data_IF_584064014790
#
_entry.id   IF_584064014790
#
_cell.length_a   1.000
_cell.length_b   1.000
_cell.length_c   1.000
_cell.angle_alpha   90.00
_cell.angle_beta   90.00
_cell.angle_gamma   90.00
#
_symmetry.space_group_name_H-M   'P 1'
#
loop_
_entity.id
_entity.type
_entity.pdbx_description
1 polymer ?
#
# COMPACT_ATOMS: atom_id res chain seq x y z
N UNK A 1 -41.16 -79.63 11.53
CA UNK A 1 -40.95 -79.89 9.99
C UNK A 1 -41.41 -78.62 9.88
N UNK A 2 -40.37 -78.01 9.22
CA UNK A 2 -39.04 -78.00 8.65
C UNK A 2 -38.46 -76.52 8.51
N UNK A 3 -36.98 -76.75 9.18
CA UNK A 3 -35.95 -76.90 8.77
C UNK A 3 -35.40 -75.07 8.07
N UNK A 4 -34.04 -74.84 8.77
CA UNK A 4 -33.96 -73.77 8.71
C UNK A 4 -32.88 -73.22 6.88
N UNK A 5 -32.83 -72.32 7.32
CA UNK A 5 -31.65 -71.70 6.24
C UNK A 5 -31.56 -69.70 6.73
N UNK A 6 -30.92 -69.29 6.73
CA UNK A 6 -29.29 -68.87 7.06
C UNK A 6 -28.80 -67.22 7.38
N UNK A 7 -28.33 -67.40 8.64
CA UNK A 7 -27.85 -66.09 8.56
C UNK A 7 -27.05 -65.29 7.71
N UNK A 8 -27.52 -63.51 7.52
CA UNK A 8 -26.03 -62.88 7.12
C UNK A 8 -26.13 -61.69 7.75
N UNK A 9 -26.03 -60.64 8.42
CA UNK A 9 -25.42 -59.60 8.98
C UNK A 9 -25.01 -58.81 7.87
N UNK A 10 -25.66 -57.00 8.19
CA UNK A 10 -24.75 -56.21 7.85
C UNK A 10 -25.43 -54.46 8.54
N UNK A 11 -24.71 -54.20 9.32
CA UNK A 11 -24.84 -52.88 9.58
C UNK A 11 -25.38 -51.65 8.23
N UNK A 12 -25.75 -50.35 8.02
CA UNK A 12 -25.58 -49.76 7.80
C UNK A 12 -26.14 -48.31 8.38
N UNK A 13 -25.26 -47.76 9.03
CA UNK A 13 -25.63 -46.54 9.81
C UNK A 13 -25.18 -45.47 9.03
N UNK A 14 -26.02 -44.58 9.03
CA UNK A 14 -25.62 -42.68 8.94
C UNK A 14 -25.04 -42.58 7.46
N UNK A 15 -25.52 -41.81 6.66
CA UNK A 15 -24.64 -40.69 5.92
C UNK A 15 -25.48 -40.06 4.78
N UNK A 16 -26.11 -38.86 5.19
CA UNK A 16 -26.01 -37.66 4.49
C UNK A 16 -25.89 -36.42 4.97
N UNK A 17 -24.77 -36.17 6.09
CA UNK A 17 -24.20 -34.83 6.16
C UNK A 17 -23.69 -34.81 5.40
N UNK A 18 -24.72 -33.95 3.75
CA UNK A 18 -24.06 -32.57 3.12
C UNK A 18 -23.16 -31.95 3.50
N UNK A 19 -21.78 -32.31 3.24
CA UNK A 19 -20.53 -30.79 3.63
C UNK A 19 -20.74 -29.83 3.07
N UNK A 20 -21.24 -28.61 3.70
CA UNK A 20 -21.67 -27.50 3.59
C UNK A 20 -19.82 -27.18 4.09
N UNK A 21 -19.10 -27.37 3.13
CA UNK A 21 -17.56 -27.17 2.90
C UNK A 21 -16.97 -26.65 1.85
N UNK A 22 -17.95 -25.87 0.81
CA UNK A 22 -17.50 -25.01 0.17
C UNK A 22 -17.68 -23.73 0.89
N UNK A 23 -17.01 -23.24 2.03
CA UNK A 23 -16.60 -22.19 2.63
C UNK A 23 -15.74 -21.65 1.82
N UNK A 24 -15.72 -20.37 1.40
CA UNK A 24 -15.00 -19.90 0.30
C UNK A 24 -13.89 -19.26 0.70
N UNK A 25 -12.78 -20.19 0.39
CA UNK A 25 -11.56 -19.82 0.43
C UNK A 25 -10.82 -18.73 -0.66
N UNK A 26 -10.59 -17.77 0.05
CA UNK A 26 -10.19 -16.85 -0.57
C UNK A 26 -9.03 -16.90 -1.40
N UNK A 27 -8.79 -16.56 -2.56
CA UNK A 27 -7.81 -16.69 -3.37
C UNK A 27 -6.60 -16.31 -2.45
N UNK A 28 -5.80 -17.28 -2.41
CA UNK A 28 -4.08 -17.10 -2.28
C UNK A 28 -3.31 -16.09 -3.23
N UNK A 29 -3.47 -14.74 -2.87
CA UNK A 29 -2.54 -14.12 -3.83
C UNK A 29 -1.04 -13.80 -3.63
N UNK A 30 -0.50 -14.79 -4.22
CA UNK A 30 1.17 -14.20 -3.99
C UNK A 30 1.86 -14.54 -5.26
N UNK A 31 2.83 -13.67 -5.57
CA UNK A 31 4.08 -14.29 -6.37
C UNK A 31 4.46 -15.66 -6.03
N UNK A 32 5.33 -16.52 -7.26
CA UNK A 32 5.71 -17.47 -6.91
C UNK A 32 6.68 -17.76 -5.76
N UNK A 33 6.83 -17.70 -5.30
CA UNK A 33 7.97 -17.08 -4.36
C UNK A 33 9.11 -18.73 -4.43
N UNK A 34 8.90 -19.94 -4.27
CA UNK A 34 9.30 -20.85 -4.50
C UNK A 34 10.50 -20.50 -5.45
N UNK A 35 10.29 -20.33 -6.86
CA UNK A 35 11.51 -19.11 -7.68
C UNK A 35 12.55 -18.70 -7.08
N UNK A 36 12.46 -18.26 -5.53
CA UNK A 36 13.19 -17.22 -5.36
C UNK A 36 14.17 -18.02 -4.06
N UNK A 37 13.79 -19.24 -3.39
CA UNK A 37 14.61 -20.71 -2.76
C UNK A 37 16.27 -20.54 -3.46
N UNK A 38 16.68 -19.74 -4.32
CA UNK A 38 18.36 -20.12 -4.58
C UNK A 38 18.66 -18.95 -4.95
N UNK A 39 17.97 -17.70 -4.56
CA UNK A 39 18.88 -16.58 -4.34
C UNK A 39 18.89 -15.92 -3.41
N UNK A 40 20.07 -15.49 -3.24
CA UNK A 40 20.70 -14.87 -2.27
C UNK A 40 19.78 -14.04 -1.34
N UNK A 41 19.87 -14.13 -0.26
CA UNK A 41 19.29 -13.26 0.43
C UNK A 41 19.89 -12.11 0.73
N UNK A 42 19.35 -10.40 0.10
CA UNK A 42 20.16 -9.34 0.12
C UNK A 42 19.12 -8.31 0.42
N UNK A 43 19.50 -7.28 0.78
CA UNK A 43 18.50 -6.00 0.52
C UNK A 43 18.57 -5.79 -0.58
N UNK A 44 17.43 -4.71 -1.07
CA UNK A 44 17.56 -4.39 -2.41
C UNK A 44 18.78 -2.83 -2.43
N UNK A 45 19.35 -2.48 -3.61
CA UNK A 45 20.00 -1.56 -2.97
C UNK A 45 21.43 -1.16 -2.71
N UNK A 46 21.62 -2.59 -1.83
CA UNK A 46 22.67 -3.43 -0.90
C UNK A 46 23.53 -4.25 -1.70
N UNK A 47 22.86 -4.65 -2.71
CA UNK A 47 23.24 -5.88 -3.67
C UNK A 47 24.52 -5.19 -4.61
N UNK A 48 25.61 -6.08 -4.46
CA UNK A 48 26.55 -5.38 -5.26
C UNK A 48 27.02 -6.46 -6.33
N UNK A 49 25.82 -7.55 -6.66
CA UNK A 49 25.98 -8.39 -7.81
C UNK A 49 24.79 -8.26 -8.21
N UNK A 50 24.81 -7.93 -9.86
CA UNK A 50 23.36 -7.86 -10.77
C UNK A 50 22.50 -9.37 -10.28
N UNK A 51 20.98 -8.62 -10.09
CA UNK A 51 19.98 -9.72 -9.84
C UNK A 51 19.24 -10.16 -10.89
N UNK A 52 19.51 -11.46 -10.97
CA UNK A 52 19.45 -12.36 -12.46
C UNK A 52 17.91 -12.60 -12.06
N UNK A 53 17.14 -12.60 -11.10
CA UNK A 53 15.66 -12.78 -11.10
C UNK A 53 14.52 -11.41 -10.50
N UNK A 54 14.55 -10.89 -11.63
CA UNK A 54 13.36 -9.68 -10.91
C UNK A 54 12.28 -9.97 -10.14
N UNK A 55 12.25 -11.26 -9.57
CA UNK A 55 10.91 -11.44 -9.05
C UNK A 55 11.07 -11.30 -7.72
N UNK A 56 12.61 -11.89 -7.20
CA UNK A 56 13.11 -11.94 -6.13
C UNK A 56 13.80 -10.62 -5.59
N UNK A 57 13.82 -9.32 -5.44
CA UNK A 57 14.08 -8.53 -5.43
C UNK A 57 13.46 -7.04 -6.18
N UNK A 58 13.06 -6.28 -5.92
CA UNK A 58 12.62 -5.18 -6.34
C UNK A 58 13.50 -4.28 -7.72
N UNK A 59 13.44 -4.33 -8.76
CA UNK A 59 15.01 -4.05 -9.23
C UNK A 59 14.10 -3.65 -10.99
N UNK A 60 14.78 -1.91 -11.69
CA UNK A 60 14.68 -1.20 -10.61
C UNK A 60 13.83 -0.79 -9.93
N UNK A 61 14.16 0.07 -9.14
CA UNK A 61 13.02 0.58 -7.99
C UNK A 61 13.52 -0.13 -6.17
N UNK A 62 14.43 -0.28 -6.17
CA UNK A 62 14.99 -0.92 -4.95
C UNK A 62 14.96 0.33 -3.51
N UNK A 63 14.60 1.16 -4.11
CA UNK A 63 14.34 2.27 -2.65
C UNK A 63 12.49 2.19 -2.83
N UNK A 64 12.19 1.67 -1.92
CA UNK A 64 10.79 1.34 -1.54
C UNK A 64 10.49 2.83 -0.58
N UNK A 65 9.17 3.67 -0.90
CA UNK A 65 8.60 4.57 -0.49
C UNK A 65 7.33 4.31 0.22
N UNK A 66 7.01 4.18 1.64
CA UNK A 66 5.83 4.33 1.99
C UNK A 66 5.44 5.84 2.48
N UNK A 67 4.41 6.22 1.57
CA UNK A 67 4.44 7.53 1.42
C UNK A 67 2.74 7.65 2.34
N UNK A 68 2.38 8.77 2.79
CA UNK A 68 1.00 9.27 3.65
C UNK A 68 0.85 11.13 3.64
N UNK A 69 -0.34 11.27 3.40
CA UNK A 69 -0.77 12.35 3.68
C UNK A 69 -1.38 12.65 4.91
N UNK A 70 -1.44 14.61 5.34
CA UNK A 70 -2.62 14.84 6.12
C UNK A 70 -3.33 15.84 5.51
N UNK A 71 -3.92 15.44 4.98
CA UNK A 71 -5.35 16.22 4.35
C UNK A 71 -6.11 16.66 5.49
N UNK A 72 -6.83 18.12 5.31
CA UNK A 72 -7.53 18.93 6.35
C UNK A 72 -8.89 18.57 5.72
N UNK A 73 -9.31 18.29 4.45
CA UNK A 73 -10.16 17.73 3.72
C UNK A 73 -10.10 17.30 2.55
N UNK A 74 -11.49 16.43 1.76
CA UNK A 74 -10.96 15.83 0.55
C UNK A 74 -11.98 16.07 -0.46
N UNK A 75 -12.74 17.58 -0.21
CA UNK A 75 -13.30 18.31 -1.16
C UNK A 75 -14.64 17.50 -1.77
N UNK A 76 -14.65 16.23 -1.47
CA UNK A 76 -15.73 15.34 -1.18
C UNK A 76 -16.71 15.07 -0.10
N UNK A 77 -16.24 15.69 0.87
CA UNK A 77 -17.38 15.69 2.12
C UNK A 77 -19.21 15.87 2.20
N UNK A 78 -19.30 16.43 1.00
CA UNK A 78 -20.67 16.09 0.50
C UNK A 78 -21.18 14.74 -0.59
N UNK A 79 -20.58 14.17 -0.05
CA UNK A 79 -20.73 12.56 -1.15
C UNK A 79 -20.40 11.61 0.13
N UNK A 80 -20.01 12.37 1.33
CA UNK A 80 -20.02 11.36 2.46
C UNK A 80 -18.37 11.05 2.00
N UNK A 81 -17.59 11.54 1.71
CA UNK A 81 -16.04 10.59 1.64
C UNK A 81 -15.13 11.79 3.24
N UNK A 82 -14.78 11.10 3.92
CA UNK A 82 -14.65 11.37 5.11
C UNK A 82 -13.06 11.03 5.23
N UNK A 83 -12.12 11.78 5.93
CA UNK A 83 -10.97 11.61 6.30
C UNK A 83 -10.99 10.49 8.24
N UNK A 84 -10.39 10.00 8.21
CA UNK A 84 -10.22 9.18 9.48
C UNK A 84 -9.61 10.14 10.51
N UNK A 85 -10.27 10.14 11.51
CA UNK A 85 -9.30 10.64 12.55
C UNK A 85 -8.71 10.14 13.33
N UNK A 86 -7.19 10.93 13.74
CA UNK A 86 -6.12 11.04 14.97
C UNK A 86 -4.82 9.76 13.79
N UNK A 87 -5.58 9.95 12.54
CA UNK A 87 -4.02 9.27 11.39
C UNK A 87 -4.08 10.02 10.52
N UNK A 88 -2.72 9.65 10.07
CA UNK A 88 -2.17 10.11 8.82
C UNK A 88 -2.86 8.81 7.33
N UNK A 89 -3.53 9.45 6.34
CA UNK A 89 -4.01 8.31 5.12
C UNK A 89 -2.98 7.76 4.38
N UNK A 90 -2.98 7.36 3.54
CA UNK A 90 -1.85 6.22 2.63
C UNK A 90 -2.14 7.58 1.51
N UNK A 91 -0.92 7.64 1.14
CA UNK A 91 -0.54 8.40 0.12
C UNK A 91 -0.56 7.01 -0.98
N UNK A 92 1.17 6.02 -0.81
CA UNK A 92 0.97 5.15 -1.55
C UNK A 92 2.44 4.37 -1.29
N UNK A 93 2.86 3.49 -2.06
CA UNK A 93 3.74 2.86 -2.01
C UNK A 93 4.82 2.94 -3.48
N UNK A 94 5.91 3.49 -3.42
CA UNK A 94 6.95 3.48 -4.73
C UNK A 94 7.99 3.06 -5.06
N UNK A 95 8.34 2.67 -5.84
CA UNK A 95 9.85 1.74 -6.10
C UNK A 95 10.60 3.07 -6.85
N UNK A 96 11.63 3.67 -6.30
CA UNK A 96 12.30 4.34 -6.47
C UNK A 96 14.04 4.08 -7.04
N UNK A 97 14.39 4.15 -7.80
CA UNK A 97 15.76 3.81 -8.22
C UNK A 97 16.73 3.95 -6.85
N UNK A 98 17.88 2.94 -7.02
CA UNK A 98 18.44 3.05 -5.92
C UNK A 98 19.77 4.50 -5.76
N UNK A 99 19.10 5.22 -6.94
CA UNK A 99 19.82 6.44 -6.73
C UNK A 99 19.01 8.28 -6.62
N UNK A 100 17.86 7.45 -6.45
CA UNK A 100 16.87 8.44 -6.11
C UNK A 100 15.97 8.66 -7.21
N UNK A 101 16.32 8.59 -8.43
CA UNK A 101 15.58 8.56 -9.14
C UNK A 101 14.66 7.73 -9.52
N UNK A 102 13.25 8.05 -10.37
CA UNK A 102 12.05 7.13 -10.07
C UNK A 102 11.45 7.25 -12.05
N UNK A 103 10.48 5.94 -11.80
CA UNK A 103 9.67 5.64 -13.11
C UNK A 103 8.61 6.00 -12.47
N UNK A 104 7.86 6.05 -13.86
CA UNK A 104 6.13 6.07 -13.54
C UNK A 104 5.26 5.78 -15.18
N UNK A 105 4.60 5.27 -14.72
CA UNK A 105 3.75 4.21 -16.00
C UNK A 105 4.89 3.53 -16.76
N UNK A 106 5.26 2.87 -15.89
CA UNK A 106 6.32 1.76 -16.48
C UNK A 106 5.80 0.56 -17.44
N UNK A 107 4.85 0.17 -16.67
CA UNK A 107 3.49 -0.93 -17.65
C UNK A 107 2.34 -0.16 -18.38
N UNK A 108 2.04 0.19 -19.47
CA UNK A 108 0.65 0.69 -19.51
C UNK A 108 -0.37 -0.31 -20.14
N UNK A 109 -0.01 -1.59 -20.21
CA UNK A 109 -0.46 -2.39 -20.40
C UNK A 109 -1.95 -3.07 -18.97
N UNK A 110 -0.95 -2.79 -17.51
CA UNK A 110 -1.61 -2.75 -16.57
C UNK A 110 -1.60 -1.36 -15.92
N UNK A 111 -2.29 -0.27 -16.48
CA UNK A 111 -2.39 0.70 -16.12
C UNK A 111 -3.93 0.80 -15.71
N UNK A 112 -4.15 1.57 -14.54
CA UNK A 112 -5.68 1.58 -14.77
C UNK A 112 -6.45 3.03 -14.20
N UNK A 113 -5.43 4.25 -14.46
CA UNK A 113 -5.48 5.69 -14.21
C UNK A 113 -6.53 5.91 -15.00
N UNK A 114 -7.60 6.56 -14.64
CA UNK A 114 -8.32 7.39 -15.41
C UNK A 114 -8.22 9.07 -15.68
N UNK A 115 -7.75 9.52 -14.80
CA UNK A 115 -6.96 11.11 -15.43
C UNK A 115 -5.00 10.81 -15.37
N UNK A 116 -4.79 10.37 -15.94
CA UNK A 116 -3.17 10.49 -16.14
C UNK A 116 -2.55 11.40 -16.03
N UNK A 117 -1.29 11.65 -14.92
CA UNK A 117 -0.66 12.69 -14.48
C UNK A 117 0.86 12.16 -14.41
N UNK A 118 1.92 12.72 -15.56
CA UNK A 118 1.61 13.42 -16.85
C UNK A 118 0.74 12.56 -17.88
N UNK A 119 0.46 13.08 -18.90
CA UNK A 119 -0.12 12.42 -19.80
C UNK A 119 0.63 12.46 -20.73
N UNK A 120 1.75 12.79 -20.85
CA UNK A 120 2.94 12.08 -21.76
C UNK A 120 4.37 12.51 -21.00
N UNK A 121 4.70 10.91 -21.05
CA UNK A 121 6.39 10.79 -20.32
C UNK A 121 7.77 11.65 -20.76
N UNK A 122 8.33 11.57 -20.66
CA UNK A 122 9.86 12.59 -20.63
C UNK A 122 10.57 12.02 -21.88
N UNK A 123 9.74 10.78 -22.50
CA UNK A 123 10.51 10.74 -23.56
C UNK A 123 9.36 10.87 -24.89
N UNK A 124 8.15 11.40 -24.47
CA UNK A 124 6.74 11.63 -25.33
C UNK A 124 5.91 10.68 -25.75
N UNK A 125 6.21 9.23 -25.02
CA UNK A 125 4.93 8.27 -25.07
C UNK A 125 4.08 8.94 -24.21
N UNK A 126 2.98 9.11 -24.73
CA UNK A 126 1.30 9.47 -24.29
C UNK A 126 1.17 8.26 -23.18
N UNK A 127 -0.10 8.83 -22.53
CA UNK A 127 -0.55 7.98 -21.27
C UNK A 127 -2.02 8.25 -21.18
N UNK A 128 -2.52 7.33 -21.70
CA UNK A 128 -3.99 6.85 -22.24
C UNK A 128 -4.77 6.83 -20.81
N UNK A 129 -5.59 7.66 -20.58
CA UNK A 129 -6.53 7.71 -19.79
C UNK A 129 -7.74 6.35 -19.64
N UNK A 130 -7.28 5.36 -18.60
CA UNK A 130 -8.61 4.19 -18.22
C UNK A 130 -9.84 4.28 -18.69
N UNK A 131 -10.38 3.73 -19.17
CA UNK A 131 -11.86 3.72 -19.25
C UNK A 131 -12.64 2.68 -18.91
N UNK A 132 -11.89 1.60 -18.40
CA UNK A 132 -12.78 0.45 -17.99
C UNK A 132 -12.96 0.58 -16.14
N UNK A 133 -13.34 -0.37 -15.42
CA UNK A 133 -13.92 -0.53 -14.32
C UNK A 133 -12.89 -0.03 -13.34
N UNK A 134 -12.89 0.30 -12.30
CA UNK A 134 -11.83 0.88 -11.31
C UNK A 134 -11.05 -0.39 -10.27
N UNK A 135 -10.07 0.04 -9.77
CA UNK A 135 -9.43 -0.78 -8.66
C UNK A 135 -9.86 -1.55 -7.82
N UNK A 136 -11.02 -1.19 -7.24
CA UNK A 136 -11.96 -1.58 -6.40
C UNK A 136 -12.53 -2.92 -6.81
N UNK A 137 -12.95 -2.62 -7.79
CA UNK A 137 -14.10 -3.63 -8.35
C UNK A 137 -12.81 -5.14 -8.26
N UNK A 138 -11.81 -5.12 -8.88
CA UNK A 138 -11.18 -5.88 -9.00
C UNK A 138 -10.22 -7.00 -7.50
N UNK A 139 -10.40 -5.72 -6.39
CA UNK A 139 -10.26 -5.97 -5.31
C UNK A 139 -11.29 -7.00 -4.48
N UNK A 140 -12.70 -6.59 -4.79
CA UNK A 140 -14.03 -7.37 -4.76
C UNK A 140 -13.82 -8.67 -5.40
N UNK A 141 -13.69 -8.45 -6.66
CA UNK A 141 -13.67 -9.73 -7.23
C UNK A 141 -13.08 -10.87 -6.80
N UNK A 142 -12.22 -10.92 -6.22
CA UNK A 142 -10.61 -11.49 -5.40
C UNK A 142 -11.12 -12.22 -3.81
N UNK A 143 -12.80 -11.32 -3.51
CA UNK A 143 -13.30 -11.41 -2.08
C UNK A 143 -12.46 -10.47 -1.32
N UNK A 144 -11.63 -9.66 -1.59
CA UNK A 144 -10.65 -8.81 -0.46
C UNK A 144 -11.48 -7.54 0.23
N UNK A 145 -12.53 -7.99 0.87
CA UNK A 145 -14.02 -7.00 1.26
C UNK A 145 -13.12 -6.45 2.44
N UNK A 146 -11.98 -6.82 3.22
CA UNK A 146 -11.57 -6.37 4.51
C UNK A 146 -10.22 -5.22 3.65
N UNK A 147 -9.70 -6.16 2.69
CA UNK A 147 -8.95 -4.85 2.24
C UNK A 147 -9.27 -3.52 1.41
N UNK A 148 -10.44 -3.75 0.71
CA UNK A 148 -11.18 -2.68 0.19
C UNK A 148 -11.98 -1.88 1.25
N UNK A 149 -12.46 -2.64 2.57
CA UNK A 149 -13.05 -1.43 3.82
C UNK A 149 -11.73 -1.03 4.35
N UNK A 150 -10.76 -1.71 4.01
CA UNK A 150 -9.49 -0.39 4.63
C UNK A 150 -9.60 0.53 3.90
N UNK A 151 -9.33 0.46 2.34
CA UNK A 151 -8.96 1.18 1.68
C UNK A 151 -9.43 2.55 1.51
N UNK A 152 -11.24 2.26 1.31
CA UNK A 152 -12.16 3.33 1.96
C UNK A 152 -11.92 3.94 2.78
N UNK A 153 -11.16 3.68 4.20
CA UNK A 153 -11.36 3.93 5.44
C UNK A 153 -9.87 4.81 5.46
N UNK A 154 -8.66 4.38 5.14
CA UNK A 154 -7.38 4.84 5.16
C UNK A 154 -6.57 5.30 4.06
N UNK A 155 -6.97 4.93 2.93
CA UNK A 155 -6.52 5.39 1.52
C UNK A 155 -7.55 6.39 0.79
N UNK A 156 -7.52 7.62 1.40
CA UNK A 156 -8.63 9.15 0.80
C UNK A 156 -7.90 9.58 -0.40
N UNK A 157 -8.97 9.93 -1.47
CA UNK A 157 -8.50 10.50 -2.26
C UNK A 157 -9.08 12.31 -1.58
N UNK A 158 -8.22 13.26 -2.05
CA UNK A 158 -8.55 14.56 -2.31
C UNK A 158 -8.74 14.99 -3.61
N UNK A 159 -10.68 15.46 -3.43
CA UNK A 159 -10.63 16.42 -5.12
C UNK A 159 -11.10 15.41 -6.04
N UNK A 160 -10.93 14.13 -5.73
CA UNK A 160 -11.53 12.64 -6.63
C UNK A 160 -12.30 11.96 -5.64
N UNK A 161 -13.23 11.18 -6.38
CA UNK A 161 -13.26 9.45 -5.99
C UNK A 161 -12.16 8.90 -5.22
N UNK A 162 -11.94 7.84 -4.52
CA UNK A 162 -10.80 7.24 -4.25
C UNK A 162 -10.60 5.70 -5.22
N UNK A 163 -11.58 5.56 -5.70
CA UNK A 163 -11.35 4.53 -7.11
C UNK A 163 -10.37 5.04 -8.15
N UNK A 164 -10.83 6.50 -8.14
CA UNK A 164 -9.60 7.39 -9.46
C UNK A 164 -8.33 7.55 -8.91
N UNK A 165 -8.28 7.77 -7.41
CA UNK A 165 -6.90 7.63 -6.81
C UNK A 165 -6.22 6.46 -6.84
N UNK A 166 -6.32 5.38 -6.36
CA UNK A 166 -6.52 4.24 -6.69
C UNK A 166 -5.55 3.40 -7.77
N UNK A 167 -6.52 4.15 -8.90
CA UNK A 167 -6.20 3.53 -10.56
C UNK A 167 -4.31 4.52 -10.56
N UNK A 168 -4.44 5.68 -9.98
CA UNK A 168 -3.07 6.50 -10.32
C UNK A 168 -2.05 5.61 -9.78
N UNK A 169 -2.18 4.88 -8.54
CA UNK A 169 -0.91 4.16 -7.73
C UNK A 169 -0.07 3.79 -8.33
N UNK A 170 1.08 3.60 -7.91
CA UNK A 170 2.68 3.11 -8.67
C UNK A 170 2.66 1.76 -9.18
N UNK A 171 1.82 0.54 -8.86
CA UNK A 171 2.03 -0.70 -9.19
C UNK A 171 2.49 -1.12 -10.11
N UNK A 172 2.93 -0.33 -11.28
CA UNK A 172 3.40 -0.81 -12.41
C UNK A 172 5.03 -0.62 -12.78
N UNK A 173 5.72 0.31 -11.46
CA UNK A 173 7.00 0.20 -12.02
C UNK A 173 8.19 -0.73 -10.78
N UNK A 174 7.11 -1.66 -10.15
CA UNK A 174 8.15 -2.42 -9.53
C UNK A 174 7.63 -3.77 -9.85
N UNK A 175 9.45 -4.46 -10.00
CA UNK A 175 9.43 -5.82 -10.43
C UNK A 175 8.84 -7.13 -9.92
N UNK A 176 8.98 -7.28 -8.85
CA UNK A 176 8.23 -7.99 -8.44
C UNK A 176 6.71 -8.41 -8.37
N UNK A 177 5.87 -7.22 -8.83
CA UNK A 177 4.42 -7.45 -9.07
C UNK A 177 4.37 -8.00 -10.42
N UNK A 178 5.37 -8.23 -11.34
CA UNK A 178 5.36 -8.33 -12.98
C UNK A 178 4.35 -9.69 -12.63
N UNK A 179 3.61 -9.70 -13.68
CA UNK A 179 2.57 -10.78 -14.11
C UNK A 179 3.47 -12.57 -14.35
N UNK A 180 4.73 -12.36 -14.65
CA UNK A 180 5.39 -13.30 -15.17
C UNK A 180 5.65 -14.05 -13.65
N UNK A 181 6.28 -13.24 -12.50
CA UNK A 181 6.11 -13.26 -11.44
C UNK A 181 4.96 -14.68 -10.70
N UNK A 182 3.79 -14.41 -11.32
CA UNK A 182 2.86 -15.46 -10.51
C UNK A 182 2.97 -16.84 -11.72
N UNK A 183 3.54 -16.91 -12.87
CA UNK A 183 3.51 -18.03 -13.16
C UNK A 183 2.12 -18.43 -13.93
N UNK A 184 2.09 -19.68 -14.32
CA UNK A 184 0.96 -20.20 -15.14
C UNK A 184 -0.69 -20.45 -14.38
N UNK A 185 -0.51 -19.85 -13.00
CA UNK A 185 -1.40 -20.20 -12.35
C UNK A 185 -2.33 -18.18 -12.01
N UNK A 186 -1.08 -17.24 -12.80
CA UNK A 186 -1.76 -15.78 -12.69
C UNK A 186 -3.34 -15.77 -13.53
N UNK A 187 -4.10 -15.04 -11.67
CA UNK A 187 -5.02 -14.61 -12.50
C UNK A 187 -5.49 -12.80 -12.58
N UNK A 188 -5.83 -12.50 -13.62
CA UNK A 188 -6.21 -11.43 -14.16
C UNK A 188 -6.30 -10.27 -13.16
N UNK A 189 -5.78 -9.24 -12.89
CA UNK A 189 -5.51 -8.12 -11.81
C UNK A 189 -4.91 -9.03 -10.37
N UNK A 190 -4.54 -10.02 -10.38
CA UNK A 190 -3.92 -10.39 -9.14
C UNK A 190 -2.83 -9.97 -8.72
N UNK A 191 -1.89 -9.12 -9.67
CA UNK A 191 -0.89 -8.63 -9.15
C UNK A 191 -1.30 -7.28 -8.48
N UNK A 192 -2.31 -6.53 -8.83
CA UNK A 192 -2.92 -5.33 -8.15
C UNK A 192 -3.30 -5.50 -7.09
N UNK A 193 -4.03 -6.21 -6.68
CA UNK A 193 -4.52 -7.02 -5.14
C UNK A 193 -3.56 -6.88 -4.60
N UNK A 194 -2.26 -7.88 -4.77
CA UNK A 194 -1.48 -8.09 -4.15
C UNK A 194 -0.40 -6.79 -4.17
N UNK A 195 -0.29 -5.79 -4.69
CA UNK A 195 0.15 -4.19 -4.66
C UNK A 195 -0.58 -3.87 -3.30
N UNK A 196 -1.99 -3.93 -3.53
CA UNK A 196 -2.64 -2.80 -2.45
C UNK A 196 -2.46 -4.04 -1.13
N UNK A 197 -2.30 -4.96 -0.96
CA UNK A 197 -1.87 -5.33 0.89
C UNK A 197 -0.40 -5.29 1.09
N UNK A 198 0.28 -4.94 -0.20
CA UNK A 198 1.62 -4.46 0.20
C UNK A 198 1.92 -3.27 0.51
N UNK A 199 1.33 -2.42 -0.03
CA UNK A 199 0.99 -1.18 0.56
C UNK A 199 0.61 -0.98 2.20
N UNK A 200 -0.40 -1.52 1.98
CA UNK A 200 -1.32 -1.61 3.67
C UNK A 200 -0.35 -1.99 4.50
N UNK A 201 0.32 -3.59 4.17
CA UNK A 201 1.48 -3.83 5.16
C UNK A 201 2.68 -3.08 5.67
N UNK A 202 2.88 -2.38 4.25
CA UNK A 202 4.02 -1.15 4.61
C UNK A 202 3.35 0.06 5.37
N UNK A 203 2.06 0.66 5.28
CA UNK A 203 1.54 1.62 6.04
C UNK A 203 1.71 1.04 7.50
N UNK A 204 1.13 -0.18 7.76
CA UNK A 204 1.01 -0.09 9.15
C UNK A 204 2.04 -0.53 10.15
N UNK A 205 3.30 -0.32 9.27
CA UNK A 205 4.68 -0.46 10.41
C UNK A 205 4.83 1.28 10.89
N UNK A 206 4.55 2.36 10.13
CA UNK A 206 4.37 3.84 10.33
C UNK A 206 3.39 4.46 10.99
N UNK A 207 2.78 4.25 12.02
CA UNK A 207 1.66 4.72 12.69
C UNK A 207 2.11 6.17 13.21
N UNK A 208 2.34 7.47 12.03
CA UNK A 208 2.55 8.88 12.11
C UNK A 208 1.93 9.43 12.91
N UNK A 209 0.85 9.39 12.89
CA UNK A 209 0.11 10.42 14.30
C UNK A 209 0.25 9.88 15.74
N UNK A 210 0.31 8.92 16.43
CA UNK A 210 0.62 8.22 17.57
C UNK A 210 1.93 8.67 17.68
N UNK A 211 3.20 8.33 16.58
CA UNK A 211 4.39 8.18 17.17
C UNK A 211 4.54 10.16 17.25
N UNK A 212 4.04 10.88 16.55
CA UNK A 212 4.28 12.51 17.04
C UNK A 212 3.36 12.98 18.07
N UNK A 213 2.00 12.05 18.22
CA UNK A 213 1.19 12.24 19.23
C UNK A 213 2.24 12.44 20.85
N UNK A 214 2.75 10.96 20.45
CA UNK A 214 3.66 10.52 21.83
C UNK A 214 4.53 11.35 22.20
N UNK A 215 4.86 12.21 20.96
CA UNK A 215 6.12 13.56 21.33
C UNK A 215 5.31 14.96 21.69
N UNK A 216 4.48 14.63 22.07
CA UNK A 216 3.35 16.24 22.15
C UNK A 216 3.39 16.85 21.14
N UNK A 217 3.39 16.26 19.82
CA UNK A 217 3.00 16.84 18.59
C UNK A 217 2.05 16.47 18.13
N UNK A 218 0.80 17.30 18.34
CA UNK A 218 -0.74 17.09 17.85
C UNK A 218 -1.04 18.08 17.14
N UNK A 219 -1.99 17.73 15.91
CA UNK A 219 -2.74 18.91 14.98
C UNK A 219 -3.62 19.96 15.84
N UNK A 220 -2.99 21.25 15.72
CA UNK A 220 -3.27 22.82 16.07
C UNK A 220 -3.25 23.58 14.97
N UNK A 221 -4.48 24.31 15.47
CA UNK A 221 -4.12 25.56 14.71
C UNK A 221 -3.95 26.95 15.33
N UNK A 222 -2.82 26.85 16.13
CA UNK A 222 -2.29 27.68 17.13
C UNK A 222 -0.60 27.78 17.36
N UNK A 223 -0.48 26.10 17.43
CA UNK A 223 0.49 25.63 17.47
C UNK A 223 1.56 25.76 16.10
N UNK A 224 3.30 25.69 16.17
CA UNK A 224 3.59 25.18 14.93
C UNK A 224 5.00 24.59 15.37
N UNK A 225 5.76 23.72 14.56
CA UNK A 225 6.89 22.71 15.46
C UNK A 225 7.69 23.28 14.29
N UNK A 226 9.35 22.90 14.78
CA UNK A 226 10.07 22.98 13.70
C UNK A 226 10.72 21.83 12.65
N UNK A 227 11.34 21.91 11.90
CA UNK A 227 11.72 20.78 10.83
C UNK A 227 11.99 19.89 11.77
N UNK A 228 13.15 20.31 12.19
CA UNK A 228 13.99 19.25 13.51
C UNK A 228 13.28 18.49 14.36
N UNK A 229 12.08 19.28 15.18
CA UNK A 229 11.12 18.61 15.99
C UNK A 229 10.37 17.32 15.63
N UNK A 230 9.73 17.38 14.14
CA UNK A 230 9.19 16.53 13.64
C UNK A 230 10.21 15.71 13.18
N UNK A 231 10.92 15.61 12.53
CA UNK A 231 12.24 14.55 12.36
C UNK A 231 12.80 13.71 13.25
N UNK A 232 13.22 14.66 14.64
CA UNK A 232 13.78 14.09 15.93
C UNK A 232 12.33 12.99 16.20
N UNK A 233 11.03 13.60 16.24
CA UNK A 233 10.30 12.46 16.57
C UNK A 233 10.08 11.13 16.13
N UNK A 234 9.95 11.38 14.50
CA UNK A 234 9.84 9.91 13.85
C UNK A 234 10.99 8.96 13.89
N UNK A 235 12.32 9.89 13.94
CA UNK A 235 13.62 8.99 13.68
C UNK A 235 13.28 8.09 14.61
N UNK A 236 12.82 8.88 16.03
CA UNK A 236 13.03 8.22 17.25
C UNK A 236 12.48 6.87 17.38
N UNK A 237 11.29 6.86 16.76
CA UNK A 237 10.68 5.54 16.85
C UNK A 237 11.03 4.34 15.47
N UNK A 238 11.17 5.31 14.15
CA UNK A 238 11.67 4.70 13.15
C UNK A 238 13.02 4.26 12.43
N UNK A 239 14.12 4.99 13.77
CA UNK A 239 15.54 4.61 13.08
C UNK A 239 16.08 5.49 11.81
N UNK A 240 15.16 6.10 11.28
CA UNK A 240 15.55 6.80 10.37
C UNK A 240 14.78 8.10 9.78
N UNK A 241 15.40 8.80 9.36
CA UNK A 241 15.20 10.35 8.91
C UNK A 241 13.82 10.58 7.74
N UNK A 242 12.53 10.32 8.18
CA UNK A 242 11.90 10.78 6.80
C UNK A 242 11.58 11.72 6.04
N UNK A 243 11.17 11.64 4.95
CA UNK A 243 10.79 13.16 3.93
C UNK A 243 10.13 13.81 4.50
N UNK A 244 9.68 15.22 5.05
CA UNK A 244 8.25 15.74 5.56
C UNK A 244 8.03 16.76 4.42
N UNK A 245 6.97 16.41 3.66
CA UNK A 245 6.48 17.65 2.31
C UNK A 245 5.74 18.82 3.25
N UNK A 246 5.82 20.09 2.82
CA UNK A 246 5.10 21.58 3.21
C UNK A 246 4.65 21.64 2.20
N UNK A 247 3.48 22.25 2.10
CA UNK A 247 2.62 23.43 1.11
C UNK A 247 3.02 24.39 1.74
N UNK A 248 2.76 25.52 0.99
CA UNK A 248 2.21 27.01 1.74
C UNK A 248 4.09 27.58 1.82
N UNK A 249 4.51 27.19 1.18
CA UNK A 249 6.14 27.86 0.96
C UNK A 249 6.72 27.24 2.39
N UNK A 250 6.68 25.94 2.30
CA UNK A 250 7.05 25.12 3.26
C UNK A 250 6.61 25.53 4.76
N UNK A 251 5.24 26.03 4.91
CA UNK A 251 5.07 26.10 6.43
C UNK A 251 4.14 25.30 7.09
N UNK A 252 3.11 24.51 5.51
CA UNK A 252 1.83 23.42 6.07
C UNK A 252 2.28 21.84 5.99
N UNK A 253 2.15 21.03 6.60
CA UNK A 253 3.09 20.04 6.67
C UNK A 253 1.55 18.77 5.91
N UNK A 254 2.06 18.18 5.13
CA UNK A 254 0.92 17.91 4.45
C UNK A 254 1.34 16.32 3.85
N UNK A 255 2.43 15.88 4.19
CA UNK A 255 3.55 14.37 3.71
C UNK A 255 4.32 14.17 4.25
N UNK A 256 4.39 12.67 4.87
CA UNK A 256 5.73 11.79 4.80
C UNK A 256 6.05 10.77 4.26
N UNK A 257 7.21 10.57 3.34
CA UNK A 257 7.84 9.68 3.38
C UNK A 257 8.79 8.32 4.23
N UNK A 258 8.75 7.81 3.71
CA UNK A 258 9.82 6.26 4.78
C UNK A 258 10.37 5.65 3.88
N UNK A 259 11.61 5.49 4.04
CA UNK A 259 12.51 5.18 2.86
C UNK A 259 12.77 3.87 3.11
N UNK A 260 13.30 2.49 2.42
CA UNK A 260 13.50 1.39 2.63
C UNK A 260 14.01 0.56 1.72
N UNK A 261 15.39 -0.13 1.68
CA UNK A 261 15.79 -1.71 0.86
C UNK A 261 14.68 -2.68 1.77
N UNK A 262 14.53 -3.46 0.99
CA UNK A 262 13.65 -4.71 0.84
C UNK A 262 14.35 -5.59 1.05
N UNK A 263 14.43 -6.90 1.47
CA UNK A 263 14.48 -8.17 1.85
C UNK A 263 13.73 -9.50 0.93
N UNK A 264 14.39 -9.48 -0.04
CA UNK A 264 13.32 -10.52 -0.54
C UNK A 264 12.08 -9.52 -2.05
N UNK A 265 10.86 -9.52 -1.44
CA UNK A 265 9.99 -9.01 -2.14
C UNK A 265 9.38 -7.77 -1.26
N UNK A 266 8.56 -7.01 -1.76
CA UNK A 266 7.23 -6.01 -1.60
C UNK A 266 6.16 -6.49 -0.84
N UNK A 267 5.41 -7.92 -1.50
CA UNK A 267 4.40 -8.61 -0.75
C UNK A 267 4.53 -9.13 0.19
N UNK A 268 5.83 -9.48 0.76
CA UNK A 268 6.02 -10.40 2.01
C UNK A 268 6.47 -9.26 3.50
N UNK A 269 6.67 -7.63 2.96
CA UNK A 269 6.98 -6.69 3.87
C UNK A 269 8.13 -6.80 4.63
N UNK A 270 9.70 -6.92 4.21
CA UNK A 270 10.20 -6.90 5.24
C UNK A 270 11.55 -5.93 4.28
N UNK A 271 10.72 -5.13 5.12
CA UNK A 271 11.50 -3.28 5.06
C UNK A 271 12.41 -3.14 5.83
N UNK A 272 13.85 -2.61 5.90
CA UNK A 272 14.80 -2.12 6.08
C UNK A 272 14.95 -0.41 5.86
N UNK A 273 14.28 -0.17 6.94
CA UNK A 273 14.03 1.75 7.52
C UNK A 273 15.16 2.06 6.85
N UNK A 274 15.16 3.40 6.22
CA UNK A 274 16.85 3.88 5.65
C UNK A 274 16.32 5.29 5.23
N UNK A 275 17.48 6.49 5.91
CA UNK A 275 17.47 7.54 5.93
C UNK A 275 16.91 7.99 4.55
N UNK A 276 16.29 9.38 4.73
CA UNK A 276 15.65 10.09 3.24
C UNK A 276 16.68 10.44 2.11
N UNK A 277 16.20 9.78 0.81
CA UNK A 277 17.43 10.24 -0.21
C UNK A 277 17.02 11.59 -0.60
N UNK A 278 15.87 12.28 0.18
CA UNK A 278 15.37 13.29 -0.74
C UNK A 278 15.22 14.32 0.35
N UNK A 279 15.54 15.76 0.20
CA UNK A 279 15.25 16.97 1.08
C UNK A 279 14.07 17.36 1.41
N UNK A 280 13.71 17.31 2.40
CA UNK A 280 12.19 18.24 2.87
C UNK A 280 11.94 19.27 1.90
N UNK A 281 10.86 19.83 1.70
CA UNK A 281 10.18 21.26 1.50
C UNK A 281 9.39 21.90 2.33
N UNK A 282 9.56 21.26 3.76
CA UNK A 282 9.10 22.25 4.75
C UNK A 282 10.60 23.03 4.93
N UNK A 283 9.91 24.51 5.65
CA UNK A 283 11.15 25.09 6.33
C UNK A 283 11.99 24.82 7.35
N UNK A 284 13.38 25.06 7.07
CA UNK A 284 14.41 25.09 8.51
C UNK A 284 13.92 26.24 9.01
N UNK A 285 13.45 26.74 8.95
CA UNK A 285 13.87 28.52 9.73
C UNK A 285 12.68 29.12 10.35
N UNK A 286 10.93 28.63 9.74
CA UNK A 286 9.63 28.83 9.82
C UNK A 286 8.99 28.20 10.75
N UNK A 287 7.94 28.58 11.56
CA UNK A 287 7.71 27.51 11.96
C UNK A 287 6.25 26.89 11.10
N UNK A 288 6.53 25.05 11.03
CA UNK A 288 5.63 24.52 10.48
C UNK A 288 4.34 24.21 11.53
N UNK A 289 3.06 24.80 10.63
CA UNK A 289 1.82 24.44 10.62
C UNK A 289 1.52 22.75 10.67
N UNK A 290 0.79 22.41 11.57
CA UNK A 290 -0.10 21.05 11.33
C UNK A 290 -1.18 20.43 11.91
N UNK A 291 -2.06 21.00 10.61
CA UNK A 291 -3.43 21.94 10.92
C UNK A 291 -4.56 20.71 11.79
N UNK A 292 -5.38 20.96 12.38
CA UNK A 292 -6.68 20.39 13.23
C UNK A 292 -7.47 19.54 11.48
N UNK A 293 -8.08 18.82 11.70
CA UNK A 293 -9.34 18.92 10.64
C UNK A 293 -10.38 19.72 10.98
N UNK A 294 -11.23 19.73 10.79
CA UNK A 294 -12.37 19.98 10.44
C UNK A 294 -13.35 19.49 11.36
N UNK A 295 -14.54 18.82 11.79
CA UNK A 295 -15.04 18.16 12.41
C UNK A 295 -16.15 17.60 11.18
N UNK A 296 -16.60 17.95 10.36
CA UNK A 296 -17.06 18.39 8.83
C UNK A 296 -16.19 17.32 8.08
N UNK A 297 -14.95 17.50 8.16
CA UNK A 297 -13.85 16.44 7.18
C UNK A 297 -13.60 15.09 8.09
N UNK A 298 -14.07 14.93 8.91
CA UNK A 298 -13.18 13.53 9.41
C UNK A 298 -14.57 12.76 10.35
N UNK A 299 -14.28 11.62 10.15
CA UNK A 299 -15.07 10.61 11.22
C UNK A 299 -13.99 9.64 11.94
N UNK A 300 -15.17 9.22 12.96
CA UNK A 300 -14.24 7.76 13.93
C UNK A 300 -13.93 6.56 12.96
N UNK A 301 -12.85 6.32 12.46
CA UNK A 301 -12.83 4.55 12.28
C UNK A 301 -11.78 3.81 13.67
N UNK A 302 -12.84 2.94 13.11
CA UNK A 302 -12.51 1.56 14.80
C UNK A 302 -11.11 1.28 14.00
N UNK A 303 -9.87 1.37 14.22
CA UNK A 303 -8.54 1.43 14.66
C UNK A 303 -8.51 -0.59 14.32
N UNK A 304 -8.50 -1.05 13.08
CA UNK A 304 -8.49 -2.42 13.31
C UNK A 304 -7.44 -3.01 14.23
N UNK A 305 -7.62 -3.93 14.95
CA UNK A 305 -6.34 -4.41 15.85
C UNK A 305 -5.44 -5.29 15.36
#
# INVERSE_FOLDING_TARGET
>A
MAAASGLVFALLALQACASVSSLLSLPRTYPKISACVNEPLAYSCENTTAIKNTCCSPTPGGLVLQTQFWDTYTGLEHKGQLLPKDIWTVHGLWPDNCDGSFGQYCDLSRQYDPDPSPRVLPDGTPVPPYNGPGVDTFVAEFGRFNLLDFMEKYWVSQGSPNSDFWGHEHATCTSTFDVACYGPYYQKNQDVVDFFDAVVRAYKMYPTWEILAASGILPSNKTTYSLTQLQTALKAQTGSIPYLGCGSNGTVLQEVWYFHHVLGTEQFGHFKTVDSTTASTCSSTAGIHYYERTPTSEREVRLLP
#
